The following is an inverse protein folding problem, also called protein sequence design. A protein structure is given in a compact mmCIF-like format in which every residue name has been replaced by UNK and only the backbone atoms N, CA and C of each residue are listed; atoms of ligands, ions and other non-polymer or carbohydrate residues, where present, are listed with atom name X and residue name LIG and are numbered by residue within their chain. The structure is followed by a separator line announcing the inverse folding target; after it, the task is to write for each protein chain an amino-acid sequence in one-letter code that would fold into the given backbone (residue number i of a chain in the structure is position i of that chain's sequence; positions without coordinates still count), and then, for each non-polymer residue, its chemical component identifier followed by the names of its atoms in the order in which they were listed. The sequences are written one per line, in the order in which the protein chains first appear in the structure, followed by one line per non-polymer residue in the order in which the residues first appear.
data_IF_505842459040
#
_entry.id   IF_505842459040
#
_cell.length_a   1.000
_cell.length_b   1.000
_cell.length_c   1.000
_cell.angle_alpha   90.00
_cell.angle_beta   90.00
_cell.angle_gamma   90.00
#
_symmetry.space_group_name_H-M   'P 1'
#
loop_
_entity.id
_entity.type
_entity.pdbx_description
1 polymer ?
#
# COMPACT_ATOMS: atom_id res chain seq x y z
N UNK A 1 -13.08 -3.04 13.55
CA UNK A 1 -11.72 -3.65 12.56
C UNK A 1 -12.14 -2.03 11.83
N UNK A 2 -10.97 -1.47 11.50
CA UNK A 2 -11.08 -0.53 10.11
C UNK A 2 -11.48 -0.43 8.95
N UNK A 3 -11.73 0.13 8.01
CA UNK A 3 -12.05 0.27 6.81
C UNK A 3 -11.33 -0.43 6.08
N UNK A 4 -10.14 -0.43 6.55
CA UNK A 4 -8.91 -1.24 5.52
C UNK A 4 -8.80 -2.74 6.42
N UNK A 5 -9.05 -3.07 7.29
CA UNK A 5 -8.88 -4.50 7.44
C UNK A 5 -10.05 -4.98 7.53
N UNK A 6 -11.32 -4.54 7.16
CA UNK A 6 -12.53 -4.86 7.19
C UNK A 6 -12.03 -5.65 5.44
N UNK A 7 -12.23 -4.60 4.90
CA UNK A 7 -11.73 -5.02 2.95
C UNK A 7 -10.90 -5.78 2.73
N UNK A 8 -9.79 -6.51 3.54
CA UNK A 8 -8.47 -7.46 3.51
C UNK A 8 -9.21 -8.50 4.36
N UNK A 9 -10.26 -8.51 5.33
CA UNK A 9 -11.13 -9.91 5.97
C UNK A 9 -11.83 -10.64 4.49
N UNK A 10 -12.15 -9.64 4.15
CA UNK A 10 -12.88 -10.20 3.19
C UNK A 10 -12.43 -10.73 1.59
N UNK A 11 -10.86 -10.16 1.02
CA UNK A 11 -10.46 -10.38 0.03
C UNK A 11 -9.16 -11.63 0.22
N UNK A 12 -9.25 -12.51 -0.49
CA UNK A 12 -8.74 -13.61 -0.88
C UNK A 12 -7.25 -13.28 -1.57
N UNK A 13 -7.06 -12.69 -2.39
CA UNK A 13 -6.66 -11.90 -3.42
C UNK A 13 -6.60 -10.67 -3.85
N UNK A 14 -5.02 -9.94 -3.01
CA UNK A 14 -4.95 -9.07 -3.04
C UNK A 14 -3.60 -8.37 -3.80
N UNK A 15 -3.69 -6.47 -4.44
CA UNK A 15 -2.90 -6.47 -4.99
C UNK A 15 -2.75 -5.01 -4.93
N UNK A 16 -1.07 -4.52 -3.82
CA UNK A 16 -0.81 -3.21 -3.65
C UNK A 16 -0.06 -2.44 -4.36
N UNK A 17 -0.62 -1.96 -4.75
CA UNK A 17 0.30 0.04 -5.61
C UNK A 17 0.50 1.09 -4.90
N UNK A 18 1.24 1.84 -5.31
CA UNK A 18 1.90 3.18 -4.86
C UNK A 18 2.49 4.08 -6.53
N UNK A 19 2.64 4.94 -5.97
CA UNK A 19 2.88 6.13 -7.34
C UNK A 19 4.23 5.88 -7.94
N UNK A 20 3.96 6.37 -9.21
CA UNK A 20 5.34 6.32 -10.37
C UNK A 20 6.45 6.76 -9.52
N UNK A 21 7.20 6.49 -9.95
CA UNK A 21 8.61 7.27 -9.16
C UNK A 21 8.87 7.15 -8.01
N UNK A 22 8.74 5.51 -7.16
CA UNK A 22 8.25 5.49 -5.70
C UNK A 22 9.58 5.93 -5.01
N UNK A 23 8.94 6.25 -3.82
CA UNK A 23 10.27 7.28 -2.65
C UNK A 23 10.03 6.19 -1.29
N UNK A 24 10.76 6.45 -0.76
CA UNK A 24 10.55 6.29 0.85
C UNK A 24 9.29 6.08 1.69
N UNK A 25 8.03 6.91 1.19
CA UNK A 25 7.26 7.05 2.01
C UNK A 25 6.20 6.00 0.96
N UNK A 26 6.04 6.24 -0.60
CA UNK A 26 5.84 5.10 -1.46
C UNK A 26 5.98 3.60 -0.51
N UNK A 27 7.51 3.23 -0.50
CA UNK A 27 7.73 1.80 -0.51
C UNK A 27 7.55 1.50 0.87
N UNK A 28 7.57 2.12 1.87
CA UNK A 28 7.04 2.24 3.32
C UNK A 28 5.75 2.16 3.59
N UNK A 29 5.21 2.54 3.09
CA UNK A 29 3.50 2.20 2.85
C UNK A 29 3.17 0.86 2.65
N UNK A 30 3.56 0.76 1.60
CA UNK A 30 3.35 -0.53 0.78
C UNK A 30 3.43 -2.12 1.08
N UNK A 31 4.92 -1.55 1.42
CA UNK A 31 5.77 -3.03 2.46
C UNK A 31 5.07 -3.13 3.78
N UNK A 32 4.44 -1.75 4.93
CA UNK A 32 3.98 -2.19 5.97
C UNK A 32 2.89 -2.80 5.52
N UNK A 33 1.78 -2.36 4.77
CA UNK A 33 0.65 -3.26 4.43
C UNK A 33 0.84 -4.80 3.92
N UNK A 34 1.65 -4.70 3.24
CA UNK A 34 2.08 -6.30 2.71
C UNK A 34 2.08 -7.08 3.98
N UNK A 35 3.39 -6.58 4.82
CA UNK A 35 3.78 -7.55 5.93
C UNK A 35 2.92 -7.73 6.88
N UNK A 36 2.17 -6.95 7.07
CA UNK A 36 0.82 -6.56 8.01
C UNK A 36 0.16 -7.52 7.94
N UNK A 37 -0.53 -7.73 6.42
CA UNK A 37 -1.27 -8.86 6.24
C UNK A 37 -1.06 -10.59 6.14
N UNK A 38 -0.04 -10.55 5.62
CA UNK A 38 0.69 -11.68 5.53
C UNK A 38 0.79 -12.40 7.16
N UNK A 39 1.26 -11.66 7.84
CA UNK A 39 1.67 -11.76 8.83
C UNK A 39 -0.02 -12.11 9.71
N UNK A 40 -0.85 -11.32 9.34
CA UNK A 40 -1.91 -11.54 9.72
C UNK A 40 -2.63 -12.78 9.16
N UNK A 41 -2.45 -13.11 8.01
CA UNK A 41 -3.16 -14.11 7.48
C UNK A 41 -2.27 -14.55 6.34
N UNK A 42 -1.51 -15.67 6.49
CA UNK A 42 -0.18 -15.78 5.33
C UNK A 42 -1.17 -16.75 4.44
N UNK A 43 -2.27 -17.47 4.30
CA UNK A 43 -2.77 -18.25 3.16
C UNK A 43 -3.79 -16.78 2.46
N UNK A 44 -3.55 -15.73 2.74
CA UNK A 44 -4.25 -14.81 1.47
C UNK A 44 -2.77 -14.48 0.47
N UNK A 45 -3.05 -14.53 -0.95
CA UNK A 45 -2.39 -14.11 -1.93
C UNK A 45 -2.03 -12.73 -1.75
N UNK A 46 -0.84 -12.48 -1.68
CA UNK A 46 -0.61 -10.61 -1.40
C UNK A 46 0.17 -10.47 -2.69
N UNK A 47 0.25 -9.54 -3.50
CA UNK A 47 1.09 -8.92 -4.22
C UNK A 47 1.54 -7.15 -4.36
N UNK A 48 2.78 -6.92 -3.98
CA UNK A 48 3.28 -5.65 -4.25
C UNK A 48 3.84 -5.50 -5.64
N UNK A 49 2.93 -4.44 -6.39
CA UNK A 49 3.55 -3.99 -7.93
C UNK A 49 4.05 -2.15 -7.71
N UNK A 50 5.24 -2.17 -8.00
CA UNK A 50 6.25 -0.84 -7.80
C UNK A 50 6.80 -0.78 -8.87
N UNK A 51 7.25 0.10 -9.45
CA UNK A 51 8.24 0.37 -10.10
C UNK A 51 9.83 0.31 -9.69
N UNK A 52 10.63 0.01 -10.84
CA UNK A 52 11.85 -0.56 -9.54
C UNK A 52 12.74 0.90 -8.63
N UNK A 53 13.04 -0.27 -7.75
CA UNK A 53 13.21 0.61 -6.34
C UNK A 53 14.92 1.10 -6.66
N UNK A 54 15.36 1.97 -5.44
CA UNK A 54 16.72 2.17 -5.37
C UNK A 54 16.90 0.78 -4.61
N UNK A 55 18.25 0.32 -4.45
CA UNK A 55 18.83 -0.76 -3.55
C UNK A 55 18.88 -0.51 -1.68
N UNK A 56 18.65 0.84 -1.60
CA UNK A 56 18.68 1.52 -0.27
C UNK A 56 18.18 1.08 0.43
N UNK A 57 16.06 0.60 -0.17
CA UNK A 57 15.40 -0.01 0.38
C UNK A 57 15.24 -1.59 0.84
N UNK A 58 16.69 -2.10 0.49
CA UNK A 58 16.59 -3.83 0.21
C UNK A 58 16.51 -4.01 1.80
N UNK A 59 16.43 -3.41 2.79
CA UNK A 59 16.88 -3.72 4.45
C UNK A 59 15.38 -4.27 4.38
N UNK A 60 14.27 -3.06 3.61
CA UNK A 60 12.57 -3.62 4.46
C UNK A 60 12.31 -5.09 4.55
N UNK A 61 11.47 -5.42 4.86
CA UNK A 61 11.24 -7.03 4.40
C UNK A 61 9.99 -6.76 3.82
N UNK A 62 10.04 -8.15 2.54
CA UNK A 62 9.03 -8.02 1.84
C UNK A 62 9.51 -6.86 0.56
N UNK A 63 10.51 -6.76 0.51
CA UNK A 63 11.54 -5.63 -0.36
C UNK A 63 11.49 -6.49 -1.96
N UNK A 64 12.31 -7.43 -1.91
CA UNK A 64 12.07 -8.73 -2.69
C UNK A 64 11.18 -9.43 -3.35
N UNK A 65 10.18 -9.04 -2.77
CA UNK A 65 8.47 -9.42 -3.17
C UNK A 65 8.16 -8.64 -4.14
N UNK A 66 8.30 -7.38 -3.86
CA UNK A 66 7.99 -6.59 -5.14
C UNK A 66 8.16 -7.14 -6.61
N UNK A 67 6.76 -6.53 -7.57
CA UNK A 67 7.41 -7.41 -8.39
C UNK A 67 7.05 -6.04 -9.53
N UNK A 68 7.96 -6.05 -10.67
CA UNK A 68 7.86 -4.42 -11.19
C UNK A 68 6.79 -4.90 -12.74
N UNK A 69 6.52 -5.81 -13.35
CA UNK A 69 5.37 -5.82 -14.48
C UNK A 69 3.64 -5.89 -13.77
N UNK A 70 3.00 -5.39 -14.48
CA UNK A 70 1.93 -4.96 -14.50
C UNK A 70 1.02 -6.70 -14.36
N UNK A 71 1.33 -7.69 -15.05
CA UNK A 71 0.65 -9.17 -14.99
C UNK A 71 -0.62 -8.78 -15.69
N UNK A 72 -1.20 -9.95 -15.94
CA UNK A 72 -2.71 -9.56 -15.67
C UNK A 72 -4.29 -10.72 -15.41
N UNK A 73 -3.44 -10.68 -14.18
CA UNK A 73 -4.54 -11.03 -12.92
C UNK A 73 -5.39 -10.05 -12.85
N UNK A 74 -6.57 -11.35 -11.97
CA UNK A 74 -7.68 -10.15 -11.27
C UNK A 74 -7.77 -10.38 -9.78
N UNK A 75 -7.83 -9.52 -9.10
CA UNK A 75 -7.86 -9.14 -7.94
C UNK A 75 -9.54 -9.14 -7.13
N UNK A 76 -9.64 -9.58 -5.82
CA UNK A 76 -10.75 -9.31 -4.85
C UNK A 76 -10.34 -7.84 -4.37
N UNK A 77 -8.79 -7.25 -4.16
CA UNK A 77 -8.97 -6.11 -3.87
C UNK A 77 -7.78 -5.42 -4.03
N UNK A 78 -7.94 -4.18 -4.33
CA UNK A 78 -6.54 -2.99 -4.51
C UNK A 78 -6.27 -1.95 -3.41
N UNK A 79 -5.24 -2.29 -2.96
CA UNK A 79 -4.67 -1.07 -2.36
C UNK A 79 -4.01 -0.01 -2.80
N UNK A 80 -4.35 0.72 -2.86
CA UNK A 80 -3.70 2.15 -3.60
C UNK A 80 -3.08 3.27 -2.62
N UNK A 81 -1.73 3.20 -2.17
CA UNK A 81 -1.20 3.80 -1.20
C UNK A 81 -0.18 5.13 -1.87
N UNK A 82 -0.51 6.02 -1.06
CA UNK A 82 0.60 7.09 -1.09
C UNK A 82 0.82 7.54 -2.95
N UNK A 83 -0.67 6.88 -3.71
CA UNK A 83 -0.69 7.89 -5.24
C UNK A 83 -2.34 8.75 -4.94
N UNK A 84 -1.56 10.20 -5.15
CA UNK A 84 -2.87 11.16 -5.34
C UNK A 84 -3.74 10.88 -6.69
N UNK A 85 -3.85 10.44 -7.38
CA UNK A 85 -4.53 10.25 -8.82
C UNK A 85 -3.94 8.99 -9.17
N UNK A 86 -5.37 8.32 -10.22
CA UNK A 86 -5.65 7.03 -11.23
C UNK A 86 -3.93 7.37 -11.89
N UNK A 87 -3.89 8.68 -12.38
CA UNK A 87 -2.36 8.85 -13.40
C UNK A 87 -1.59 8.69 -12.86
N UNK A 88 -1.15 8.69 -11.39
CA UNK A 88 0.10 8.26 -10.84
C UNK A 88 0.48 6.95 -10.42
N UNK A 89 -0.66 5.70 -10.86
CA UNK A 89 -0.37 4.43 -10.73
C UNK A 89 0.59 4.21 -12.08
N UNK A 90 0.37 4.59 -13.05
CA UNK A 90 1.34 4.66 -14.12
C UNK A 90 0.41 3.21 -14.75
N UNK A 91 1.42 2.06 -15.12
CA UNK A 91 1.52 0.78 -16.23
C UNK A 91 0.22 -0.17 -14.94
N UNK A 92 0.63 0.16 -13.50
CA UNK A 92 -0.26 -0.29 -12.76
C UNK A 92 -1.67 -0.08 -12.50
N UNK A 93 -2.26 1.20 -13.34
CA UNK A 93 -3.29 1.08 -13.29
C UNK A 93 -4.17 -0.17 -13.71
N UNK A 94 -3.83 -0.65 -14.88
CA UNK A 94 -4.60 -1.54 -15.29
C UNK A 94 -4.77 -3.08 -14.51
N UNK A 95 -4.00 -2.89 -13.00
CA UNK A 95 -4.35 -3.78 -11.75
C UNK A 95 -5.12 -3.13 -10.91
N UNK A 96 -5.30 -2.13 -10.81
CA UNK A 96 -6.46 -1.31 -10.34
C UNK A 96 -7.66 -1.66 -10.89
N UNK A 97 -7.99 -1.22 -12.55
CA UNK A 97 -8.73 -1.31 -13.49
C UNK A 97 -9.52 -3.43 -13.10
N UNK A 98 -8.55 -4.25 -12.79
CA UNK A 98 -8.87 -5.60 -12.82
C UNK A 98 -9.39 -5.89 -11.31
N UNK A 99 -9.55 -5.02 -10.56
CA UNK A 99 -9.67 -5.81 -8.76
C UNK A 99 -11.23 -5.81 -8.78
N UNK A 100 -11.65 -6.18 -7.80
CA UNK A 100 -13.22 -6.10 -7.77
C UNK A 100 -13.50 -4.75 -6.71
N UNK A 101 -12.66 -4.74 -5.59
CA UNK A 101 -12.92 -3.46 -5.24
C UNK A 101 -11.17 -3.15 -5.02
N UNK A 102 -11.72 -1.50 -4.97
CA UNK A 102 -10.29 -0.61 -4.50
C UNK A 102 -10.45 0.10 -3.05
N UNK A 103 -9.20 0.79 -2.58
CA UNK A 103 -9.46 1.51 -1.48
C UNK A 103 -7.90 2.11 -1.76
N UNK A 104 -8.36 3.60 -1.63
CA UNK A 104 -6.79 4.35 -1.45
C UNK A 104 -6.73 4.70 -0.22
N UNK A 105 -5.40 4.69 0.34
CA UNK A 105 -5.37 5.68 1.51
C UNK A 105 -3.74 6.49 0.97
N UNK A 106 -3.89 8.00 1.44
CA UNK A 106 -3.15 8.96 0.94
C UNK A 106 -3.06 9.85 1.84
N UNK A 107 -2.30 10.93 2.10
CA UNK A 107 -1.85 12.28 2.50
C UNK A 107 -1.97 13.15 1.70
N UNK A 108 -2.14 13.48 0.27
CA UNK A 108 -2.08 14.23 -0.69
C UNK A 108 -3.60 15.56 -0.48
N UNK A 109 -3.47 16.55 0.19
CA UNK A 109 -4.73 17.64 -0.41
C UNK A 109 -5.41 17.41 -1.54
N UNK A 110 -4.60 17.50 -2.11
CA UNK A 110 -5.13 17.48 -3.90
C UNK A 110 -5.46 16.34 -4.72
N UNK A 111 -6.00 15.03 -3.57
CA UNK A 111 -6.67 13.68 -3.69
C UNK A 111 -7.85 13.72 -3.71
N UNK A 112 -8.76 13.56 -4.32
CA UNK A 112 -10.29 13.69 -4.52
C UNK A 112 -10.78 12.03 -4.29
N UNK A 113 -10.44 11.16 -4.54
CA UNK A 113 -10.72 10.17 -3.97
C UNK A 113 -11.15 9.39 -5.22
N UNK A 114 -10.41 8.58 -5.88
CA UNK A 114 -10.61 8.11 -7.37
C UNK A 114 -11.21 6.26 -6.86
N UNK A 115 -10.98 6.01 -5.55
CA UNK A 115 -11.34 4.45 -4.95
C UNK A 115 -12.90 4.36 -4.86
N UNK A 116 -12.92 3.04 -4.67
CA UNK A 116 -14.13 3.29 -4.00
C UNK A 116 -14.47 3.20 -3.01
N UNK A 117 -13.05 3.02 -2.08
CA UNK A 117 -13.11 3.45 -0.47
C UNK A 117 -12.50 4.33 -0.23
N UNK A 118 -11.84 5.66 0.57
CA UNK A 118 -10.48 5.85 0.39
C UNK A 118 -10.40 6.66 2.08
N UNK A 119 -9.52 7.11 2.25
CA UNK A 119 -8.70 7.47 3.68
C UNK A 119 -7.55 8.22 3.28
N UNK A 120 -8.29 9.50 3.60
CA UNK A 120 -7.44 10.91 3.03
C UNK A 120 -7.39 11.10 4.06
N UNK A 121 -6.10 11.91 4.53
CA UNK A 121 -5.71 12.87 5.68
C UNK A 121 -4.69 13.86 4.92
N UNK A 122 -5.00 15.21 4.45
CA UNK A 122 -4.60 16.16 4.23
C UNK A 122 -3.58 16.76 5.43
N UNK A 123 -4.03 16.45 6.55
CA UNK A 123 -3.16 16.70 7.66
C UNK A 123 -1.66 15.78 8.04
N UNK A 124 -2.06 14.74 7.49
CA UNK A 124 -0.74 14.01 8.16
C UNK A 124 0.33 14.04 7.33
N UNK A 125 1.26 13.88 7.77
CA UNK A 125 3.26 14.01 7.46
C UNK A 125 3.47 13.10 6.32
N UNK A 126 3.03 11.95 6.23
CA UNK A 126 3.38 10.80 5.11
C UNK A 126 1.72 10.01 5.38
N UNK A 127 1.58 9.23 4.10
CA UNK A 127 0.95 8.00 3.75
C UNK A 127 1.32 7.08 4.70
N UNK A 128 2.52 6.61 5.24
CA UNK A 128 2.91 5.89 6.64
C UNK A 128 2.20 6.20 7.85
N UNK A 129 1.74 7.83 7.59
CA UNK A 129 0.95 7.79 8.99
C UNK A 129 -0.54 7.36 9.14
N UNK A 130 -1.10 7.41 7.66
CA UNK A 130 -2.09 7.39 8.06
C UNK A 130 -2.45 5.82 8.19
N UNK A 131 -1.89 5.23 6.68
CA UNK A 131 -1.59 3.61 7.24
C UNK A 131 -1.65 3.20 8.29
N UNK A 132 -0.67 3.76 9.35
CA UNK A 132 -0.65 3.15 10.90
C UNK A 132 -2.23 3.73 11.12
N UNK A 133 -2.87 4.69 11.37
CA UNK A 133 -4.06 4.99 11.87
C UNK A 133 -5.26 3.99 11.49
N UNK A 134 -4.75 3.17 10.26
CA UNK A 134 -5.70 1.76 9.71
C UNK A 134 -5.17 0.43 10.19
N UNK A 135 -4.17 0.58 11.07
CA UNK A 135 -3.89 -0.85 11.63
C UNK A 135 -4.53 -1.03 12.98
N UNK A 136 -4.22 -2.32 13.52
CA UNK A 136 -4.43 -2.89 14.80
C UNK A 136 -2.61 -2.90 15.71
N UNK A 137 -2.44 -1.62 16.33
CA UNK A 137 -1.07 -1.94 17.05
C UNK A 137 -0.69 -3.15 17.99
N UNK A 138 -2.03 -4.07 18.76
CA UNK A 138 -1.41 -5.17 18.77
C UNK A 138 -1.08 -5.89 18.15
N UNK A 139 -0.89 -6.16 16.72
CA UNK A 139 -0.51 -6.79 15.57
C UNK A 139 0.78 -6.23 14.54
N UNK A 140 0.94 -4.65 15.05
CA UNK A 140 2.11 -4.06 14.06
C UNK A 140 3.76 -5.04 14.42
N UNK A 141 3.70 -5.83 13.65
CA UNK A 141 5.17 -6.51 14.08
C UNK A 141 6.53 -5.16 14.05
N UNK A 142 7.90 -5.93 14.24
CA UNK A 142 8.99 -4.81 14.33
C UNK A 142 9.24 -4.63 12.43
N UNK A 143 8.90 -5.92 11.82
CA UNK A 143 9.06 -5.25 9.94
C UNK A 143 7.94 -4.45 9.95
N UNK A 144 6.38 -4.74 10.35
CA UNK A 144 5.69 -3.55 10.15
C UNK A 144 6.72 -1.86 9.91
N UNK A 145 6.51 -1.52 11.63
CA UNK A 145 6.77 -0.52 12.56
C UNK A 145 8.17 -0.19 11.47
N UNK A 146 9.13 -0.96 10.91
CA UNK A 146 10.09 -0.01 10.52
C UNK A 146 9.98 0.45 9.11
N UNK A 147 8.95 -0.41 8.29
CA UNK A 147 8.03 0.21 6.65
C UNK A 147 7.85 1.31 7.67
N UNK A 148 6.48 1.58 8.31
CA UNK A 148 6.42 3.00 8.78
C UNK A 148 7.29 4.20 8.90
N UNK A 149 8.20 3.48 10.09
CA UNK A 149 9.40 4.69 10.11
C UNK A 149 9.53 4.93 9.34
N UNK A 150 10.29 4.41 7.90
CA UNK A 150 10.43 4.71 7.03
C UNK A 150 10.20 5.96 5.83
N UNK A 151 9.09 5.47 5.81
CA UNK A 151 7.90 6.42 5.62
C UNK A 151 7.98 7.59 5.76
N UNK A 152 8.03 7.76 7.13
CA UNK A 152 7.21 9.14 8.33
C UNK A 152 8.73 9.59 7.75
N UNK A 153 10.00 9.03 8.06
CA UNK A 153 11.08 9.90 8.26
C UNK A 153 11.56 10.82 6.40
N UNK A 154 11.74 9.64 5.65
CA UNK A 154 11.49 10.02 4.38
C UNK A 154 10.40 11.57 3.88
N UNK A 155 9.35 11.79 4.29
CA UNK A 155 8.18 12.84 4.23
C UNK A 155 8.44 13.60 5.41
N UNK A 156 9.47 13.74 6.25
CA UNK A 156 9.80 14.28 7.21
C UNK A 156 11.06 15.51 7.18
#
# INVERSE_FOLDING_TARGET
MTKLETMIDQAGKIVILGHVNPDGDCVGSCLAVYNYIKEWDSSKTVTVRLERLPSKFSYLSGFDAIETEAGEETYDLCICLDSSDEERLGDFKSCFDRSAKTICIDHHITNRGYAQENVIDGHASSACEVVYGQLDESRISKYVAECIYTGIIHDT
#
